data_IF_859744508865
#
_entry.id   IF_859744508865
#
_cell.length_a   1.000
_cell.length_b   1.000
_cell.length_c   1.000
_cell.angle_alpha   90.00
_cell.angle_beta   90.00
_cell.angle_gamma   90.00
#
_symmetry.space_group_name_H-M   'P 1'
#
loop_
_entity.id
_entity.type
_entity.pdbx_description
1 polymer ?
#
# COMPACT_ATOMS: atom_id res chain seq x y z
N UNK A 1 5.86 -16.82 5.40
CA UNK A 1 5.30 -15.59 4.57
C UNK A 1 5.58 -14.60 5.27
N UNK A 2 5.21 -13.20 5.09
CA UNK A 2 5.15 -12.34 5.78
C UNK A 2 3.88 -11.43 5.17
N UNK A 3 3.42 -10.88 6.70
CA UNK A 3 1.97 -10.28 6.25
C UNK A 3 2.19 -8.72 6.31
N UNK A 4 0.81 -8.30 6.08
CA UNK A 4 1.03 -6.31 5.50
C UNK A 4 1.83 -5.78 6.65
N UNK A 5 1.80 -6.23 7.89
CA UNK A 5 2.35 -5.86 8.91
C UNK A 5 3.95 -5.85 9.03
N UNK A 6 4.71 -6.69 7.90
CA UNK A 6 5.89 -7.61 7.87
C UNK A 6 6.42 -8.68 8.98
N UNK A 7 5.11 -9.15 10.02
CA UNK A 7 5.32 -10.14 10.69
C UNK A 7 5.33 -11.60 9.94
N UNK A 8 5.85 -12.30 11.02
CA UNK A 8 6.25 -13.40 10.01
C UNK A 8 5.01 -14.72 10.27
N UNK A 9 4.29 -15.18 8.75
CA UNK A 9 3.35 -16.60 9.08
C UNK A 9 3.66 -17.46 8.69
N UNK A 10 3.71 -18.46 9.71
CA UNK A 10 4.46 -20.29 8.83
C UNK A 10 2.82 -20.74 9.37
N UNK A 11 2.87 -21.20 7.88
CA UNK A 11 1.01 -22.38 7.85
C UNK A 11 1.78 -23.32 7.44
N UNK A 12 1.63 -24.66 7.90
CA UNK A 12 1.65 -26.27 8.19
C UNK A 12 0.44 -26.68 8.07
N UNK A 13 0.44 -27.76 7.32
CA UNK A 13 -0.43 -29.18 6.49
C UNK A 13 -0.08 -30.13 7.24
N UNK A 14 -0.87 -30.95 7.99
CA UNK A 14 -0.06 -31.68 8.46
C UNK A 14 -1.21 -33.44 8.25
N UNK A 15 -0.85 -34.14 7.88
CA UNK A 15 -2.16 -35.25 7.74
C UNK A 15 -1.78 -36.47 8.77
N UNK A 16 -0.53 -36.75 8.97
CA UNK A 16 0.25 -37.58 9.28
C UNK A 16 -0.23 -37.30 11.50
N UNK A 17 -0.65 -38.05 11.94
CA UNK A 17 0.04 -38.11 13.47
C UNK A 17 1.48 -38.09 13.82
N UNK A 18 2.17 -36.97 14.46
CA UNK A 18 3.51 -37.09 15.01
C UNK A 18 3.26 -36.95 16.85
N UNK A 19 3.79 -37.85 17.77
CA UNK A 19 3.78 -37.55 19.13
C UNK A 19 4.27 -36.57 19.35
N UNK A 20 5.73 -36.02 18.93
CA UNK A 20 5.99 -34.45 19.23
C UNK A 20 5.64 -33.28 18.73
N UNK A 21 4.54 -33.49 18.28
CA UNK A 21 3.73 -32.00 17.18
C UNK A 21 4.50 -30.79 18.13
N UNK A 22 3.77 -30.95 18.78
CA UNK A 22 4.66 -29.35 19.60
C UNK A 22 5.37 -28.76 19.36
N UNK A 23 6.76 -29.41 19.81
CA UNK A 23 8.16 -29.45 19.80
C UNK A 23 8.72 -28.92 18.72
N UNK A 24 7.91 -29.35 17.38
CA UNK A 24 8.51 -29.52 16.30
C UNK A 24 7.97 -27.69 15.80
N UNK A 25 6.22 -27.54 16.09
CA UNK A 25 6.19 -26.16 15.99
C UNK A 25 7.22 -25.23 16.83
N UNK A 26 7.72 -25.43 17.39
CA UNK A 26 7.98 -24.55 18.78
C UNK A 26 9.49 -24.39 18.28
N UNK A 27 9.79 -25.61 17.69
CA UNK A 27 11.21 -25.28 16.76
C UNK A 27 11.61 -24.92 15.53
N UNK A 28 10.15 -24.90 14.90
CA UNK A 28 9.83 -23.96 13.66
C UNK A 28 9.73 -22.68 13.56
N UNK A 29 9.54 -22.43 15.15
CA UNK A 29 9.48 -21.06 15.44
C UNK A 29 10.81 -20.21 15.63
N UNK A 30 11.13 -20.71 16.39
CA UNK A 30 12.32 -20.73 16.88
C UNK A 30 13.62 -20.56 15.72
N UNK A 31 13.72 -21.32 14.74
CA UNK A 31 14.32 -21.62 13.50
C UNK A 31 14.04 -20.33 12.30
N UNK A 32 12.67 -20.25 12.63
CA UNK A 32 11.89 -18.81 11.97
C UNK A 32 12.82 -17.51 12.39
N UNK A 33 13.04 -17.44 14.20
CA UNK A 33 13.30 -15.91 14.58
C UNK A 33 15.27 -16.37 14.47
N UNK A 34 15.49 -17.04 14.34
CA UNK A 34 17.17 -17.39 13.85
C UNK A 34 17.62 -16.87 12.36
N UNK A 35 16.41 -17.34 11.69
CA UNK A 35 16.72 -17.15 10.22
C UNK A 35 16.37 -15.09 9.77
N UNK A 36 15.56 -14.58 10.48
CA UNK A 36 15.51 -13.75 10.43
C UNK A 36 15.47 -12.07 11.02
N UNK A 37 16.99 -12.78 12.02
CA UNK A 37 17.86 -11.73 12.63
C UNK A 37 19.49 -12.53 12.30
N UNK A 38 19.77 -11.46 12.25
CA UNK A 38 21.46 -11.81 11.93
C UNK A 38 22.04 -11.25 12.97
N UNK A 39 23.17 -12.12 13.01
CA UNK A 39 24.33 -11.92 14.30
C UNK A 39 24.80 -10.30 14.41
N UNK A 40 24.45 -9.56 15.63
CA UNK A 40 24.89 -8.58 15.62
C UNK A 40 24.04 -7.40 15.62
N UNK A 41 22.40 -8.15 15.34
CA UNK A 41 21.66 -6.56 14.84
C UNK A 41 21.03 -6.55 16.54
N UNK A 42 19.87 -5.68 16.60
CA UNK A 42 19.53 -5.10 17.66
C UNK A 42 18.12 -6.11 18.28
N UNK A 43 17.89 -6.92 18.82
CA UNK A 43 16.66 -7.37 19.41
C UNK A 43 15.35 -6.71 18.98
N UNK A 44 15.66 -5.55 19.13
CA UNK A 44 14.38 -4.79 17.88
C UNK A 44 13.35 -5.32 16.52
N UNK A 45 14.66 -6.12 15.99
CA UNK A 45 14.55 -6.48 14.87
C UNK A 45 13.72 -7.85 14.82
N UNK A 46 13.83 -8.26 16.16
CA UNK A 46 12.57 -10.02 16.14
C UNK A 46 11.10 -9.44 15.80
N UNK A 47 11.04 -10.30 14.75
CA UNK A 47 9.23 -9.85 14.08
C UNK A 47 8.38 -11.08 15.27
N UNK A 48 7.46 -10.35 15.02
CA UNK A 48 5.89 -11.14 15.64
C UNK A 48 6.34 -12.26 14.76
N UNK A 49 5.54 -13.67 15.46
CA UNK A 49 5.16 -14.80 14.59
C UNK A 49 4.13 -15.33 14.95
N UNK A 50 3.10 -15.70 13.73
CA UNK A 50 2.10 -16.48 13.33
C UNK A 50 2.13 -18.33 13.41
N UNK A 51 2.41 -18.70 14.39
CA UNK A 51 2.27 -20.29 13.92
C UNK A 51 0.99 -20.68 14.12
N UNK A 52 0.59 -20.68 12.23
CA UNK A 52 -0.96 -21.86 12.04
C UNK A 52 -0.91 -23.05 11.61
N UNK A 53 -0.92 -24.06 12.72
CA UNK A 53 -0.94 -25.32 12.35
C UNK A 53 -2.26 -25.97 11.74
N UNK A 54 -2.72 -26.72 10.46
CA UNK A 54 -3.85 -27.54 9.62
C UNK A 54 -3.67 -28.57 9.86
N UNK A 55 -4.78 -29.45 11.12
CA UNK A 55 -4.39 -30.88 11.34
C UNK A 55 -5.46 -31.55 11.25
N UNK A 56 -5.17 -32.65 10.12
CA UNK A 56 -5.97 -33.77 9.92
C UNK A 56 -5.91 -35.00 10.59
N UNK A 57 -5.52 -35.05 11.85
CA UNK A 57 -5.37 -35.87 12.71
C UNK A 57 -5.64 -35.50 14.44
N UNK A 58 -6.10 -36.24 15.14
CA UNK A 58 -6.06 -35.81 16.45
C UNK A 58 -4.68 -35.76 17.22
N UNK A 59 -4.71 -34.54 17.93
CA UNK A 59 -3.35 -34.42 19.04
C UNK A 59 -3.47 -34.62 20.27
N UNK A 60 -4.66 -34.87 20.57
CA UNK A 60 -5.00 -34.76 21.81
C UNK A 60 -6.91 -34.62 22.33
N UNK A 61 -7.37 -34.34 23.66
CA UNK A 61 -8.16 -34.51 24.23
C UNK A 61 -8.08 -32.78 24.10
N UNK A 62 -9.83 -32.65 23.26
CA UNK A 62 -10.37 -31.22 23.53
C UNK A 62 -11.35 -31.25 22.53
N UNK A 63 -12.59 -30.07 22.94
CA UNK A 63 -13.85 -30.46 21.86
C UNK A 63 -14.11 -29.56 20.69
N UNK A 64 -13.03 -28.25 20.71
CA UNK A 64 -13.14 -27.13 19.79
C UNK A 64 -12.05 -27.70 18.70
N UNK A 65 -12.76 -27.13 17.57
CA UNK A 65 -11.84 -27.42 16.00
C UNK A 65 -10.50 -26.19 16.20
N UNK A 66 -10.78 -25.22 17.10
CA UNK A 66 -9.93 -23.89 17.06
C UNK A 66 -9.37 -23.68 18.41
N UNK A 67 -7.57 -23.98 19.09
CA UNK A 67 -7.42 -23.55 19.67
C UNK A 67 -6.19 -22.39 19.91
N UNK A 68 -6.33 -21.47 20.39
CA UNK A 68 -5.16 -20.39 19.90
C UNK A 68 -4.43 -20.35 21.25
N UNK A 69 -3.50 -20.41 21.40
CA UNK A 69 -2.10 -20.00 22.27
C UNK A 69 -1.16 -18.84 22.34
N UNK A 70 -1.44 -17.90 23.39
CA UNK A 70 -0.90 -16.78 23.37
C UNK A 70 0.05 -17.25 24.63
N UNK A 71 1.63 -16.37 24.58
CA UNK A 71 2.01 -15.32 26.41
C UNK A 71 1.63 -14.25 26.53
N UNK A 72 0.96 -14.97 27.97
CA UNK A 72 0.81 -13.56 28.81
C UNK A 72 0.98 -13.88 30.37
N UNK A 73 1.80 -12.91 30.74
CA UNK A 73 2.30 -13.23 32.00
C UNK A 73 1.76 -12.27 33.11
N UNK A 74 1.12 -12.73 33.96
CA UNK A 74 -0.27 -12.71 35.20
C UNK A 74 0.94 -12.59 36.58
N UNK A 75 0.77 -11.45 37.35
CA UNK A 75 1.52 -11.09 38.41
C UNK A 75 0.52 -12.50 39.24
N UNK A 76 1.39 -13.48 40.13
CA UNK A 76 1.50 -14.70 41.02
C UNK A 76 0.38 -14.05 42.11
N UNK A 77 0.72 -12.73 42.70
CA UNK A 77 -0.15 -11.88 43.65
C UNK A 77 -1.04 -11.18 43.63
N UNK A 78 -1.01 -10.53 42.46
CA UNK A 78 -2.00 -9.48 42.23
C UNK A 78 -2.69 -9.47 41.14
N UNK A 79 -2.60 -10.87 40.34
CA UNK A 79 -3.59 -11.29 39.53
C UNK A 79 -3.78 -10.12 37.82
N UNK A 80 -3.04 -9.20 37.75
CA UNK A 80 -2.75 -8.06 36.82
C UNK A 80 -1.89 -8.68 35.60
N UNK A 81 -1.81 -7.98 34.92
CA UNK A 81 -1.04 -8.69 33.39
C UNK A 81 -0.15 -7.70 33.29
N UNK A 82 1.13 -7.94 32.97
CA UNK A 82 2.22 -7.22 32.97
C UNK A 82 2.25 -6.58 31.46
N UNK A 83 2.11 -5.41 31.26
CA UNK A 83 2.82 -4.47 30.79
C UNK A 83 4.15 -4.23 30.20
N UNK A 84 5.01 -4.41 29.11
CA UNK A 84 6.07 -3.99 28.85
C UNK A 84 6.60 -2.55 28.20
N UNK A 85 7.14 -1.69 28.52
CA UNK A 85 7.69 -0.62 27.80
C UNK A 85 8.55 -0.83 26.44
N UNK A 86 8.30 -0.92 24.83
CA UNK A 86 9.26 -0.89 24.25
C UNK A 86 9.60 0.03 23.28
N UNK A 87 10.38 0.46 22.81
CA UNK A 87 10.60 1.79 21.60
C UNK A 87 10.17 1.16 20.75
N UNK A 88 9.32 2.42 19.90
CA UNK A 88 8.72 2.21 18.66
C UNK A 88 9.27 3.68 18.14
N UNK A 89 10.16 3.41 16.96
CA UNK A 89 10.66 4.57 16.05
C UNK A 89 11.11 5.54 17.47
N UNK A 90 10.56 6.85 17.76
CA UNK A 90 10.63 7.80 18.76
C UNK A 90 9.98 7.94 19.67
N UNK A 91 9.50 6.92 19.94
CA UNK A 91 8.70 6.87 21.32
C UNK A 91 9.01 5.61 22.19
N UNK A 92 8.79 5.56 23.41
CA UNK A 92 8.39 4.80 24.52
C UNK A 92 6.82 4.17 24.66
N UNK A 93 6.21 3.33 23.89
CA UNK A 93 5.22 2.25 24.03
C UNK A 93 4.63 1.77 24.81
N UNK A 94 3.41 1.19 26.18
CA UNK A 94 3.22 -0.02 26.05
C UNK A 94 3.12 -1.07 24.54
N UNK A 95 3.75 -2.18 25.49
CA UNK A 95 2.70 -3.57 24.40
C UNK A 95 2.77 -4.78 25.50
N UNK A 96 1.39 -5.67 25.22
CA UNK A 96 1.57 -6.50 25.81
C UNK A 96 2.78 -7.72 25.30
N UNK A 97 3.20 -8.61 26.26
CA UNK A 97 3.88 -9.50 25.84
C UNK A 97 3.16 -10.42 25.16
N UNK A 98 2.11 -10.64 24.88
CA UNK A 98 1.13 -11.38 23.19
C UNK A 98 1.57 -10.67 22.27
N UNK A 99 1.87 -9.65 22.30
CA UNK A 99 2.46 -8.75 21.07
C UNK A 99 3.52 -8.83 20.11
N UNK A 100 4.69 -9.79 21.42
CA UNK A 100 5.94 -9.81 20.69
C UNK A 100 6.62 -11.48 20.79
N UNK A 101 5.52 -11.93 21.44
CA UNK A 101 5.77 -13.70 21.47
C UNK A 101 4.86 -13.77 20.59
N UNK A 102 5.56 -14.86 20.02
CA UNK A 102 4.83 -15.73 19.20
C UNK A 102 3.30 -16.95 19.36
N UNK A 103 2.44 -16.36 18.56
CA UNK A 103 0.92 -16.93 18.56
C UNK A 103 1.12 -18.54 17.67
N UNK A 104 -0.23 -19.11 18.27
CA UNK A 104 -0.38 -20.44 18.11
C UNK A 104 -1.68 -20.55 18.01
N UNK A 105 -1.75 -20.96 16.55
CA UNK A 105 -3.57 -21.82 16.40
C UNK A 105 -2.95 -22.79 15.54
N UNK A 106 -3.52 -23.56 16.08
CA UNK A 106 -3.81 -25.70 15.94
C UNK A 106 -5.33 -25.54 15.21
N UNK A 107 -5.62 -26.15 14.05
CA UNK A 107 -6.94 -25.88 13.52
C UNK A 107 -7.18 -27.58 13.16
N UNK A 108 -8.23 -28.13 14.34
CA UNK A 108 -8.39 -29.36 13.89
C UNK A 108 -9.48 -30.05 12.96
N UNK A 109 -8.98 -30.04 11.76
CA UNK A 109 -10.35 -29.68 10.44
C UNK A 109 -11.20 -30.63 10.57
N UNK A 110 -10.52 -31.94 11.22
CA UNK A 110 -12.17 -33.03 11.53
C UNK A 110 -12.82 -32.62 12.54
N UNK A 111 -12.47 -32.04 13.23
CA UNK A 111 -13.33 -31.71 14.58
C UNK A 111 -14.55 -30.10 14.21
N UNK A 112 -14.83 -29.62 12.92
CA UNK A 112 -15.28 -28.71 12.27
C UNK A 112 -16.31 -29.32 12.26
N UNK A 113 -17.42 -29.28 13.28
CA UNK A 113 -18.91 -30.16 12.88
C UNK A 113 -20.23 -28.95 12.42
N UNK A 114 -19.98 -27.48 12.36
CA UNK A 114 -20.61 -27.05 12.10
C UNK A 114 -20.72 -26.29 10.72
N UNK A 115 -22.24 -25.25 10.64
CA UNK A 115 -22.32 -24.69 9.62
C UNK A 115 -21.06 -23.41 9.54
N UNK A 116 -20.42 -23.39 8.26
CA UNK A 116 -19.52 -21.83 8.53
C UNK A 116 -20.11 -20.63 8.44
N UNK A 117 -20.27 -20.18 9.40
CA UNK A 117 -20.62 -18.08 8.59
C UNK A 117 -19.64 -17.61 8.78
N UNK A 118 -18.20 -17.84 9.60
CA UNK A 118 -17.22 -16.32 9.15
C UNK A 118 -16.08 -16.83 8.30
N UNK A 119 -15.24 -16.12 7.43
CA UNK A 119 -14.51 -16.32 6.55
C UNK A 119 -13.15 -17.65 6.81
N UNK A 120 -12.71 -17.62 8.07
CA UNK A 120 -12.40 -18.67 8.22
C UNK A 120 -12.95 -19.88 8.76
N UNK A 121 -14.05 -19.93 9.24
CA UNK A 121 -15.18 -21.34 8.89
C UNK A 121 -15.04 -21.90 7.80
N UNK A 122 -15.45 -21.15 6.96
CA UNK A 122 -15.48 -21.40 5.09
C UNK A 122 -14.25 -21.91 4.85
N UNK A 123 -13.28 -21.20 5.25
CA UNK A 123 -11.75 -21.86 5.12
C UNK A 123 -11.81 -23.55 5.34
N UNK A 124 -11.87 -23.25 6.54
CA UNK A 124 -11.93 -24.71 7.13
C UNK A 124 -12.47 -25.78 6.99
N UNK A 125 -13.92 -25.85 6.65
CA UNK A 125 -15.28 -25.92 5.58
C UNK A 125 -14.30 -26.83 4.14
N UNK A 126 -14.15 -25.82 3.47
CA UNK A 126 -13.35 -26.34 2.39
C UNK A 126 -11.74 -27.46 2.58
N UNK A 127 -11.11 -26.95 3.54
CA UNK A 127 -10.27 -27.97 3.84
C UNK A 127 -10.62 -29.36 4.50
N UNK A 128 -12.03 -29.06 5.14
CA UNK A 128 -12.58 -30.61 5.28
C UNK A 128 -13.25 -31.14 4.04
N UNK A 129 -13.88 -30.64 3.23
CA UNK A 129 -14.71 -30.97 2.46
C UNK A 129 -14.14 -30.93 1.29
N UNK A 130 -13.49 -30.14 0.51
CA UNK A 130 -12.72 -30.26 -0.76
C UNK A 130 -13.79 -29.02 -1.89
N UNK A 131 -14.82 -28.83 -0.79
CA UNK A 131 -15.88 -28.05 -1.70
C UNK A 131 -16.14 -26.65 -1.10
N UNK A 132 -16.01 -25.92 -2.28
CA UNK A 132 -15.50 -24.04 -2.32
C UNK A 132 -17.00 -24.16 -2.50
N UNK A 133 -18.13 -22.75 -1.55
CA UNK A 133 -19.56 -22.80 -1.64
C UNK A 133 -19.67 -21.88 -2.48
N UNK A 134 -20.62 -21.53 -4.04
CA UNK A 134 -20.58 -21.06 -4.61
C UNK A 134 -21.09 -18.79 -4.51
N UNK A 135 -21.68 -19.24 -3.16
CA UNK A 135 -21.40 -17.86 -2.11
C UNK A 135 -20.57 -17.11 -1.17
N UNK A 136 -19.50 -18.35 -1.30
CA UNK A 136 -18.63 -17.54 -0.36
C UNK A 136 -18.31 -16.39 -0.29
N UNK A 137 -17.75 -15.84 0.78
CA UNK A 137 -17.44 -14.48 0.75
C UNK A 137 -16.21 -14.53 1.58
N UNK A 138 -15.59 -15.65 2.02
CA UNK A 138 -13.92 -15.33 2.53
C UNK A 138 -13.25 -15.12 0.95
N UNK A 139 -12.20 -14.50 1.55
CA UNK A 139 -11.09 -13.88 0.82
C UNK A 139 -9.82 -14.51 0.30
N UNK A 140 -10.03 -14.88 -1.13
CA UNK A 140 -8.90 -16.13 -1.31
C UNK A 140 -9.85 -17.67 -1.73
N UNK A 141 -10.95 -17.48 -1.13
CA UNK A 141 -11.71 -18.84 -1.73
C UNK A 141 -12.46 -18.78 -3.27
N UNK A 142 -12.77 -17.43 -3.32
CA UNK A 142 -13.06 -17.49 -4.86
C UNK A 142 -12.22 -17.56 -6.07
N UNK A 143 -10.80 -17.26 -5.59
CA UNK A 143 -9.82 -17.39 -6.37
C UNK A 143 -9.26 -19.04 -6.48
N UNK A 144 -8.99 -19.69 -5.18
CA UNK A 144 -9.12 -21.01 -4.92
C UNK A 144 -9.78 -22.05 -5.95
N UNK A 145 -11.10 -21.39 -6.17
CA UNK A 145 -12.26 -22.46 -6.86
C UNK A 145 -11.99 -22.29 -8.45
N UNK A 146 -11.29 -20.65 -8.73
CA UNK A 146 -11.03 -20.64 -9.89
C UNK A 146 -9.39 -21.23 -10.37
N UNK A 147 -8.95 -21.40 -9.51
CA UNK A 147 -7.60 -22.11 -9.88
C UNK A 147 -8.00 -23.71 -9.78
N UNK A 148 -8.96 -24.38 -8.70
CA UNK A 148 -9.01 -25.83 -8.94
C UNK A 148 -9.89 -25.84 -10.31
N UNK A 149 -10.75 -25.00 -10.81
CA UNK A 149 -11.59 -25.45 -12.48
C UNK A 149 -10.14 -25.66 -13.15
N UNK A 150 -9.53 -24.57 -13.02
CA UNK A 150 -8.03 -24.93 -14.21
C UNK A 150 -7.44 -26.13 -13.90
N UNK A 151 -7.31 -26.40 -12.73
CA UNK A 151 -6.64 -28.15 -12.51
C UNK A 151 -7.61 -29.06 -13.13
N UNK A 152 -8.70 -28.93 -12.91
CA UNK A 152 -9.26 -29.82 -13.29
C UNK A 152 -9.86 -29.90 -14.70
N UNK A 153 -9.78 -29.09 -15.28
CA UNK A 153 -9.67 -28.93 -17.23
C UNK A 153 -8.59 -30.00 -17.88
N UNK A 154 -8.71 -30.75 -18.84
CA UNK A 154 -8.02 -31.29 -20.03
C UNK A 154 -7.03 -30.03 -20.23
N UNK A 155 -5.73 -30.77 -20.82
CA UNK A 155 -4.49 -30.24 -21.33
C UNK A 155 -5.28 -29.49 -22.59
N UNK A 156 -5.98 -29.60 -23.35
CA UNK A 156 -6.45 -29.11 -24.82
C UNK A 156 -7.36 -27.79 -23.84
N UNK A 157 -8.23 -27.69 -23.43
CA UNK A 157 -8.75 -26.64 -22.53
C UNK A 157 -8.23 -25.74 -21.46
N UNK A 158 -7.34 -26.13 -21.26
CA UNK A 158 -6.23 -25.70 -20.09
C UNK A 158 -5.41 -24.72 -21.72
N UNK A 159 -4.77 -24.95 -22.53
CA UNK A 159 -4.05 -24.48 -23.45
C UNK A 159 -5.64 -23.56 -24.09
N UNK A 160 -6.16 -23.89 -24.51
CA UNK A 160 -7.51 -22.57 -24.84
C UNK A 160 -7.55 -21.67 -23.90
N UNK A 161 -7.39 -22.23 -22.40
CA UNK A 161 -7.91 -20.87 -21.36
C UNK A 161 -6.46 -19.88 -21.14
N UNK A 162 -5.01 -20.68 -21.57
CA UNK A 162 -4.03 -20.29 -21.34
C UNK A 162 -3.84 -19.08 -22.45
N UNK A 163 -4.23 -19.42 -23.57
CA UNK A 163 -4.43 -18.44 -25.27
C UNK A 163 -5.51 -17.47 -24.91
N UNK A 164 -6.52 -17.66 -24.03
CA UNK A 164 -8.10 -16.50 -24.27
C UNK A 164 -7.18 -15.84 -23.12
N UNK A 165 -6.25 -15.87 -21.86
CA UNK A 165 -5.43 -15.48 -20.89
C UNK A 165 -4.50 -14.05 -21.76
N UNK A 166 -4.26 -14.62 -22.55
CA UNK A 166 -2.39 -14.34 -22.95
C UNK A 166 -3.01 -13.36 -24.19
N UNK A 167 -4.07 -13.50 -24.71
CA UNK A 167 -5.03 -12.63 -25.64
C UNK A 167 -5.90 -10.92 -25.09
N UNK A 168 -6.09 -11.37 -23.55
CA UNK A 168 -6.77 -10.35 -22.62
C UNK A 168 -5.51 -9.42 -22.35
N UNK A 169 -4.45 -9.71 -21.86
CA UNK A 169 -3.22 -9.53 -21.65
C UNK A 169 -2.61 -9.20 -22.70
N UNK A 170 -2.37 -9.01 -23.83
CA UNK A 170 -1.80 -8.46 -24.64
C UNK A 170 -2.86 -7.24 -25.26
N UNK A 171 -4.04 -7.47 -25.19
CA UNK A 171 -4.93 -6.27 -25.12
C UNK A 171 -5.02 -5.58 -23.86
N UNK A 172 -5.10 -5.63 -22.73
CA UNK A 172 -4.71 -4.52 -21.81
C UNK A 172 -3.43 -4.05 -21.81
N UNK A 173 -2.42 -4.46 -22.18
CA UNK A 173 -1.16 -3.88 -22.30
C UNK A 173 -1.01 -2.95 -23.61
N UNK A 174 -2.09 -2.91 -24.70
CA UNK A 174 -2.00 -1.77 -25.91
C UNK A 174 -3.15 -0.60 -25.42
N UNK A 175 -3.92 -1.08 -24.44
CA UNK A 175 -4.64 -0.11 -23.81
C UNK A 175 -3.88 0.78 -22.71
N UNK A 176 -3.28 -0.39 -22.09
CA UNK A 176 -2.10 1.10 -21.21
C UNK A 176 -1.12 1.53 -22.04
N UNK A 177 -0.43 1.28 -22.89
CA UNK A 177 0.22 1.44 -24.41
C UNK A 177 -0.37 3.08 -24.04
N UNK A 178 -1.28 2.92 -24.83
CA UNK A 178 -2.28 4.23 -25.51
C UNK A 178 -2.38 5.15 -24.82
N UNK A 179 -3.02 4.74 -23.49
CA UNK A 179 -3.21 6.01 -22.85
C UNK A 179 -1.87 6.81 -21.96
N UNK A 180 -0.74 5.73 -22.04
CA UNK A 180 -0.07 6.67 -21.52
C UNK A 180 0.73 7.34 -22.59
N UNK A 181 0.87 6.92 -24.03
CA UNK A 181 1.36 7.66 -25.55
C UNK A 181 0.41 9.03 -24.92
N UNK A 182 -1.06 9.02 -24.96
CA UNK A 182 -1.81 10.24 -24.85
C UNK A 182 -1.78 10.82 -23.99
N UNK A 183 -1.54 10.32 -22.66
CA UNK A 183 -0.92 11.78 -21.55
C UNK A 183 0.50 11.93 -21.96
N UNK A 184 1.47 11.46 -22.06
CA UNK A 184 2.94 11.72 -22.83
C UNK A 184 2.73 13.25 -23.75
N UNK A 185 1.46 13.00 -24.67
CA UNK A 185 1.00 13.92 -25.90
C UNK A 185 0.43 14.99 -25.24
N UNK A 186 -0.39 14.47 -24.75
CA UNK A 186 -1.10 15.78 -24.01
C UNK A 186 -0.40 16.60 -22.89
N UNK A 187 0.61 16.44 -22.60
CA UNK A 187 1.49 16.64 -21.71
C UNK A 187 2.81 17.66 -22.23
N UNK A 188 3.00 17.15 -23.53
CA UNK A 188 3.84 18.23 -24.60
C UNK A 188 3.08 19.11 -25.03
N UNK A 189 2.00 19.20 -25.49
CA UNK A 189 1.15 20.09 -26.02
C UNK A 189 1.22 21.40 -25.75
N UNK A 190 0.04 20.71 -23.90
CA UNK A 190 0.19 21.60 -22.91
C UNK A 190 1.04 22.73 -22.64
N UNK A 191 2.43 21.93 -22.69
CA UNK A 191 3.15 22.81 -22.15
C UNK A 191 4.10 23.76 -23.38
N UNK A 192 3.73 23.23 -24.71
CA UNK A 192 4.11 23.88 -26.08
C UNK A 192 3.42 25.35 -26.13
N UNK A 193 1.77 24.68 -26.17
CA UNK A 193 0.68 26.01 -25.84
C UNK A 193 0.90 26.81 -24.24
N UNK A 194 1.35 26.45 -23.45
CA UNK A 194 1.41 27.23 -22.02
C UNK A 194 2.78 28.79 -22.22
N UNK A 195 3.92 28.04 -22.86
CA UNK A 195 5.10 28.42 -23.42
C UNK A 195 5.00 29.72 -24.18
N UNK A 196 3.94 29.10 -25.09
CA UNK A 196 3.77 30.13 -26.54
C UNK A 196 2.83 31.27 -25.99
N UNK A 197 1.88 30.93 -25.41
CA UNK A 197 0.85 32.03 -24.41
C UNK A 197 2.28 33.18 -23.66
N UNK A 198 2.26 32.67 -22.61
CA UNK A 198 3.35 33.09 -21.35
C UNK A 198 4.57 33.79 -22.62
N UNK A 199 4.90 33.57 -23.61
CA UNK A 199 5.92 34.63 -24.19
C UNK A 199 5.10 35.51 -24.87
N UNK A 200 4.03 35.16 -25.56
CA UNK A 200 3.23 35.97 -25.94
C UNK A 200 2.85 37.29 -25.12
N UNK A 201 2.32 37.01 -23.70
CA UNK A 201 1.90 38.04 -22.32
C UNK A 201 2.97 38.75 -22.87
N UNK A 202 4.20 37.93 -22.07
CA UNK A 202 5.34 38.57 -21.46
C UNK A 202 5.89 39.68 -22.38
N UNK A 203 5.72 39.24 -23.65
CA UNK A 203 6.11 40.27 -24.86
C UNK A 203 5.20 41.60 -25.19
N UNK A 204 3.92 41.34 -24.67
CA UNK A 204 3.04 42.53 -24.46
C UNK A 204 2.89 43.23 -23.44
N UNK A 205 3.15 42.55 -22.15
CA UNK A 205 3.99 43.52 -21.01
C UNK A 205 5.16 44.38 -21.31
N UNK A 206 6.31 43.52 -21.41
CA UNK A 206 7.24 44.47 -21.36
C UNK A 206 7.34 45.24 -23.16
N UNK A 207 6.25 45.49 -23.94
CA UNK A 207 6.34 46.56 -24.97
C UNK A 207 5.59 47.94 -24.11
N UNK A 208 4.48 47.59 -23.79
CA UNK A 208 3.83 48.10 -22.58
C UNK A 208 4.29 49.05 -22.28
N UNK A 209 4.78 48.35 -20.74
CA UNK A 209 6.10 49.06 -19.76
C UNK A 209 7.23 49.92 -20.41
N UNK A 210 7.84 49.41 -21.88
CA UNK A 210 8.97 49.88 -22.74
C UNK A 210 8.22 51.23 -23.41
N UNK A 211 6.95 51.34 -23.39
CA UNK A 211 6.56 52.82 -23.83
C UNK A 211 6.11 53.77 -22.78
N UNK A 212 5.97 53.27 -21.73
CA UNK A 212 5.33 53.80 -20.65
C UNK A 212 6.83 54.57 -20.19
N UNK A 213 7.73 54.08 -19.85
CA UNK A 213 9.15 54.40 -19.60
C UNK A 213 9.62 55.25 -20.51
N UNK A 214 9.30 54.91 -21.87
CA UNK A 214 9.79 56.07 -23.29
C UNK A 214 9.47 57.49 -22.68
N UNK A 215 8.04 57.53 -22.45
CA UNK A 215 7.11 58.63 -22.17
C UNK A 215 7.49 59.42 -21.31
N UNK A 216 7.92 58.45 -19.98
CA UNK A 216 8.19 59.35 -18.74
C UNK A 216 9.79 59.89 -19.03
N UNK A 217 10.20 59.31 -19.98
CA UNK A 217 11.93 59.59 -20.03
C UNK A 217 12.21 60.74 -20.91
N UNK A 218 11.40 60.77 -21.52
CA UNK A 218 11.23 61.85 -22.77
C UNK A 218 10.79 62.72 -21.77
N UNK A 219 9.78 62.93 -20.44
CA UNK A 219 8.63 63.98 -20.80
C UNK A 219 9.45 64.88 -19.36
N UNK A 220 10.78 63.43 -18.79
CA UNK A 220 11.74 64.72 -17.73
C UNK A 220 12.98 64.87 -18.88
N UNK A 221 13.41 64.78 -19.87
CA UNK A 221 13.93 65.77 -20.76
C UNK A 221 13.20 67.15 -20.97
N UNK A 222 12.16 66.97 -21.40
CA UNK A 222 11.00 68.11 -21.16
C UNK A 222 11.29 69.00 -20.52
N UNK A 223 10.86 68.55 -19.23
CA UNK A 223 10.89 69.37 -17.99
C UNK A 223 12.22 70.37 -17.98
N UNK A 224 14.01 69.11 -18.16
CA UNK A 224 15.17 70.04 -17.47
C UNK A 224 15.33 70.50 -18.91
N UNK A 225 14.77 70.90 -19.95
CA UNK A 225 15.03 71.87 -20.82
C UNK A 225 13.98 72.83 -21.08
N UNK A 226 13.27 73.48 -19.94
CA UNK A 226 12.29 74.00 -19.71
C UNK A 226 10.92 74.00 -20.13
N UNK A 227 10.64 73.31 -21.11
CA UNK A 227 9.16 72.91 -21.61
C UNK A 227 8.11 73.23 -20.43
N UNK A 228 6.83 74.08 -20.88
CA UNK A 228 5.85 74.16 -19.82
C UNK A 228 5.19 72.75 -19.40
N UNK A 229 4.78 73.14 -18.47
CA UNK A 229 3.44 71.72 -17.98
C UNK A 229 2.93 71.35 -19.15
N UNK A 230 2.41 72.55 -19.53
CA UNK A 230 0.95 72.32 -20.79
C UNK A 230 1.57 71.50 -22.21
N UNK A 231 3.52 72.05 -22.37
CA UNK A 231 3.38 71.55 -23.22
C UNK A 231 3.74 69.82 -23.29
N UNK A 232 4.86 69.34 -22.65
CA UNK A 232 4.61 68.53 -21.91
C UNK A 232 3.36 67.43 -21.89
N UNK A 233 2.57 67.76 -21.51
CA UNK A 233 0.92 66.80 -21.21
C UNK A 233 0.38 66.58 -22.75
N UNK A 234 0.78 67.74 -23.50
CA UNK A 234 -0.13 67.88 -25.38
C UNK A 234 0.63 66.40 -25.79
N UNK A 235 2.67 66.83 -25.47
CA UNK A 235 3.42 66.15 -26.51
C UNK A 235 3.07 64.26 -25.96
N UNK A 236 3.31 63.89 -24.41
CA UNK A 236 3.24 63.01 -24.22
C UNK A 236 1.94 62.34 -23.96
N UNK A 237 0.99 63.07 -23.64
CA UNK A 237 -0.29 62.56 -23.15
C UNK A 237 -0.30 61.95 -21.66
N UNK A 238 0.78 62.62 -20.76
CA UNK A 238 0.62 62.61 -19.27
C UNK A 238 -0.01 63.02 -18.55
N UNK A 239 -0.95 63.17 -17.36
CA UNK A 239 -1.39 63.89 -16.55
C UNK A 239 -0.87 64.93 -15.84
N UNK A 240 -1.53 65.77 -15.43
CA UNK A 240 -0.76 66.88 -14.74
C UNK A 240 -0.12 66.37 -13.52
N UNK A 241 -0.59 65.69 -12.70
CA UNK A 241 -0.39 64.67 -11.61
C UNK A 241 0.89 63.76 -12.04
N UNK A 242 1.42 63.36 -13.22
CA UNK A 242 2.59 62.61 -13.56
C UNK A 242 3.53 63.38 -14.32
N UNK A 243 3.10 64.80 -14.46
CA UNK A 243 4.28 65.29 -14.99
C UNK A 243 5.02 66.11 -14.06
N UNK A 244 3.88 66.35 -13.13
CA UNK A 244 4.59 67.51 -11.48
C UNK A 244 5.37 66.35 -10.72
N UNK A 245 5.42 64.97 -10.78
CA UNK A 245 5.99 63.95 -10.34
C UNK A 245 7.21 63.62 -11.29
N UNK A 246 7.54 64.46 -12.14
CA UNK A 246 9.05 63.91 -12.92
C UNK A 246 9.67 64.79 -12.48
#
# INVERSE_FOLDING_TARGET
>A
ALNSKNEIVIIEIQNTRELYYLERILYGVAKAITEHISLGETYYKVKKIYSISILYFDIGHGTDYLYHGQNIFKGVHTGDFLQVSTREKDAIVPRMPSEIYPEYFLIRVNEFNKVAVTPLEEWIEYLKTGIIRPDTTAPGLGEAREKLKYYSMTPQERHAYDEHLSALMIQNDVLDSAKLEGKIEGRLEGRAEGRAEGRAEGRAEGREEGIKEGVLRNARRMKEKGFSTEDIMEITGLTFEEVSQL
#
